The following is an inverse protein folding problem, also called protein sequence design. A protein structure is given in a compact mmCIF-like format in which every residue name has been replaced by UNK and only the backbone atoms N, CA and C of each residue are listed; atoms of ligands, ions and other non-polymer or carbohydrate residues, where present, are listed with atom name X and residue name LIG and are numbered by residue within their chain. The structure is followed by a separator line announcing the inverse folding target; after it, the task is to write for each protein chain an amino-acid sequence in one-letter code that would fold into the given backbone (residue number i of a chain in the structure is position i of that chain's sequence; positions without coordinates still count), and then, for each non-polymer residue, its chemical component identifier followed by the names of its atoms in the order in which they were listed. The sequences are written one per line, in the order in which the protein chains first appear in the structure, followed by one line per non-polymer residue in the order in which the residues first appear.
data_IF_787021562233
#
_entry.id   IF_787021562233
#
_cell.length_a   1.000
_cell.length_b   1.000
_cell.length_c   1.000
_cell.angle_alpha   90.00
_cell.angle_beta   90.00
_cell.angle_gamma   90.00
#
_symmetry.space_group_name_H-M   'P 1'
#
loop_
_entity.id
_entity.type
_entity.pdbx_description
1 polymer ?
#
# COMPACT_ATOMS: atom_id res chain seq x y z
N UNK A 1 -39.21 16.54 23.58
CA UNK A 1 -39.17 15.45 23.12
C UNK A 1 -37.33 15.71 22.90
N UNK A 2 -36.68 15.54 23.78
CA UNK A 2 -35.20 15.62 23.65
C UNK A 2 -34.77 14.32 22.61
N UNK A 3 -33.95 14.79 21.00
CA UNK A 3 -34.00 13.29 20.88
C UNK A 3 -32.47 13.13 20.98
N UNK A 4 -31.77 12.78 21.67
CA UNK A 4 -30.34 12.22 21.91
C UNK A 4 -30.00 11.46 21.22
N UNK A 5 -28.48 12.16 20.39
CA UNK A 5 -28.07 11.41 19.13
C UNK A 5 -26.81 10.77 19.87
N UNK A 6 -26.99 9.41 20.17
CA UNK A 6 -25.84 8.86 19.82
C UNK A 6 -24.42 8.40 19.00
N UNK A 7 -24.08 9.42 18.56
CA UNK A 7 -23.09 8.96 17.22
C UNK A 7 -22.17 8.06 18.32
N UNK A 8 -22.20 6.93 17.73
CA UNK A 8 -21.12 6.07 18.13
C UNK A 8 -20.02 6.18 16.74
N UNK A 9 -19.01 6.94 17.55
CA UNK A 9 -17.30 6.79 17.14
C UNK A 9 -17.18 5.30 16.62
N UNK A 10 -17.09 4.84 15.29
CA UNK A 10 -16.42 3.76 14.38
C UNK A 10 -15.19 3.98 13.93
N UNK A 11 -14.03 4.17 15.39
CA UNK A 11 -12.74 3.90 14.80
C UNK A 11 -12.47 2.52 13.89
N UNK A 12 -12.34 2.87 12.38
CA UNK A 12 -11.19 1.84 11.84
C UNK A 12 -9.87 2.25 12.10
N UNK A 13 -9.52 1.25 12.87
CA UNK A 13 -7.73 0.97 13.03
C UNK A 13 -7.37 -0.39 12.51
N UNK A 14 -6.80 -0.32 11.45
CA UNK A 14 -6.07 -1.36 10.21
C UNK A 14 -4.72 -1.44 11.08
N UNK A 15 -4.15 -0.37 11.85
CA UNK A 15 -2.80 -0.61 12.55
C UNK A 15 -2.73 -0.69 14.06
N UNK A 16 -4.13 -1.09 14.55
CA UNK A 16 -4.14 -0.61 15.60
C UNK A 16 -5.09 -2.03 16.34
N UNK A 17 -6.12 -2.53 15.79
CA UNK A 17 -7.05 -2.95 16.76
C UNK A 17 -6.48 -4.23 17.84
N UNK A 18 -5.90 -5.30 17.10
CA UNK A 18 -4.74 -6.25 18.04
C UNK A 18 -4.34 -5.39 19.32
N UNK A 19 -3.75 -4.23 19.22
CA UNK A 19 -3.09 -3.58 19.87
C UNK A 19 -3.52 -2.88 21.29
N UNK A 20 -4.62 -2.31 21.02
CA UNK A 20 -5.58 -1.52 21.95
C UNK A 20 -5.91 -2.63 23.03
N UNK A 21 -6.34 -3.88 22.58
CA UNK A 21 -6.85 -5.29 23.42
C UNK A 21 -5.35 -5.24 24.26
N UNK A 22 -4.23 -5.56 23.78
CA UNK A 22 -3.16 -5.66 24.14
C UNK A 22 -2.54 -5.14 25.10
N UNK A 23 -2.62 -3.61 24.94
CA UNK A 23 -2.04 -2.55 25.87
C UNK A 23 -3.09 -2.55 27.11
N UNK A 24 -4.10 -2.86 27.00
CA UNK A 24 -4.59 -2.68 28.31
C UNK A 24 -4.56 -3.67 28.75
N UNK A 25 -3.51 -4.73 28.76
CA UNK A 25 -2.81 -5.83 29.47
C UNK A 25 -1.81 -5.74 29.92
N UNK A 26 -0.80 -4.90 29.85
CA UNK A 26 0.50 -4.69 29.93
C UNK A 26 0.56 -3.63 30.85
N UNK A 27 0.97 -3.30 32.03
CA UNK A 27 1.11 -2.47 32.82
C UNK A 27 2.37 -1.68 32.65
N UNK A 28 3.21 -1.81 31.35
CA UNK A 28 4.39 -0.93 31.27
C UNK A 28 4.03 0.47 30.24
N UNK A 29 4.79 1.25 29.88
CA UNK A 29 4.94 2.45 29.27
C UNK A 29 5.22 1.78 27.91
N UNK A 30 4.71 2.11 26.62
CA UNK A 30 5.44 1.64 25.36
C UNK A 30 6.45 2.66 25.32
N UNK A 31 7.29 2.02 24.52
CA UNK A 31 8.78 2.88 24.11
C UNK A 31 8.25 3.80 23.02
N UNK A 32 6.72 3.90 22.79
CA UNK A 32 6.57 4.73 21.38
C UNK A 32 5.14 5.49 21.94
N UNK A 33 5.12 7.20 21.54
CA UNK A 33 3.67 7.22 21.61
C UNK A 33 2.92 7.33 20.35
N UNK A 34 1.64 7.42 20.38
CA UNK A 34 0.03 7.10 19.46
C UNK A 34 -0.64 8.58 19.86
N UNK A 35 -0.50 9.08 18.41
CA UNK A 35 -1.24 10.20 18.92
C UNK A 35 -2.49 10.15 17.85
N UNK A 36 -3.92 10.11 18.21
CA UNK A 36 -4.96 10.05 17.59
C UNK A 36 -5.33 11.55 16.73
N UNK A 37 -5.65 11.46 15.50
CA UNK A 37 -6.13 12.60 14.80
C UNK A 37 -7.34 12.96 15.67
N UNK A 38 -7.60 14.64 16.04
CA UNK A 38 -8.41 14.96 16.68
C UNK A 38 -9.02 16.79 15.46
N UNK A 39 -8.44 16.54 14.71
CA UNK A 39 -8.87 17.77 13.75
C UNK A 39 -10.43 17.98 13.39
N UNK A 40 -11.00 19.11 13.45
CA UNK A 40 -12.09 18.90 12.59
C UNK A 40 -12.65 18.23 11.83
N UNK A 41 -13.95 18.75 11.30
CA UNK A 41 -14.58 17.52 9.98
C UNK A 41 -13.74 18.73 9.27
N UNK A 42 -13.40 17.87 8.01
CA UNK A 42 -13.03 18.86 6.49
C UNK A 42 -14.05 20.07 6.55
N UNK A 43 -13.29 20.76 5.85
CA UNK A 43 -13.65 22.46 5.11
C UNK A 43 -14.72 22.26 4.24
N UNK A 44 -16.27 22.23 4.20
CA UNK A 44 -17.44 22.48 3.48
C UNK A 44 -16.56 22.70 2.11
N UNK A 45 -15.91 23.83 1.70
CA UNK A 45 -15.06 23.78 0.43
C UNK A 45 -14.40 23.35 -0.43
N UNK A 46 -14.03 21.82 0.89
CA UNK A 46 -13.85 20.53 -0.34
C UNK A 46 -14.28 19.37 -0.70
N UNK A 47 -15.85 19.65 -0.22
CA UNK A 47 -17.03 18.76 -0.74
C UNK A 47 -16.67 18.38 -1.85
N UNK A 48 -16.41 16.45 -1.66
CA UNK A 48 -16.28 15.76 -3.46
C UNK A 48 -14.82 16.22 -4.07
N UNK A 49 -14.29 16.42 -2.99
CA UNK A 49 -12.52 16.15 -2.85
C UNK A 49 -11.85 14.76 -2.99
N UNK A 50 -11.47 13.80 -3.89
CA UNK A 50 -10.87 12.67 -3.18
C UNK A 50 -9.82 12.78 -4.21
N UNK A 51 -9.07 11.70 -3.92
CA UNK A 51 -7.61 11.20 -4.21
C UNK A 51 -7.77 10.40 -5.62
N UNK A 52 -8.39 10.87 -6.76
CA UNK A 52 -8.22 9.85 -7.87
C UNK A 52 -7.32 9.08 -8.52
N UNK A 53 -5.59 9.28 -8.49
CA UNK A 53 -4.96 8.56 -8.71
C UNK A 53 -3.66 9.12 -8.40
N UNK A 54 -2.34 8.16 -8.37
CA UNK A 54 -1.05 8.61 -8.25
C UNK A 54 -0.15 7.91 -9.53
N UNK A 55 0.46 8.79 -9.78
CA UNK A 55 1.30 8.73 -11.01
C UNK A 55 2.99 7.85 -10.76
N UNK A 56 3.17 6.73 -11.11
CA UNK A 56 4.59 5.94 -11.11
C UNK A 56 5.35 5.75 -12.78
N UNK A 57 6.33 5.95 -12.42
CA UNK A 57 7.40 6.02 -13.97
C UNK A 57 7.62 4.45 -14.34
N UNK A 58 7.22 4.12 -15.41
CA UNK A 58 7.07 2.61 -15.89
C UNK A 58 8.43 2.39 -17.12
N UNK A 59 9.26 1.31 -16.94
CA UNK A 59 9.74 1.32 -18.23
C UNK A 59 9.64 0.46 -19.04
N UNK A 60 8.38 -0.50 -19.07
CA UNK A 60 7.51 -1.72 -19.73
C UNK A 60 6.46 -1.42 -19.75
N UNK A 61 5.73 -0.84 -20.24
CA UNK A 61 3.58 -0.63 -20.05
C UNK A 61 3.90 -2.06 -20.12
N UNK A 62 4.00 -2.71 -20.70
CA UNK A 62 3.53 -3.81 -21.35
C UNK A 62 3.23 -4.98 -20.46
N UNK A 63 4.26 -5.33 -19.31
CA UNK A 63 4.94 -6.03 -17.96
C UNK A 63 4.10 -5.17 -17.18
N UNK A 64 4.32 -4.38 -16.81
CA UNK A 64 3.71 -3.89 -15.62
C UNK A 64 2.05 -3.66 -16.02
N UNK A 65 1.23 -3.77 -17.12
CA UNK A 65 0.20 -4.05 -17.03
C UNK A 65 -0.25 -5.43 -16.80
N UNK A 66 0.05 -6.16 -17.41
CA UNK A 66 0.59 -7.59 -17.14
C UNK A 66 0.40 -7.88 -15.29
N UNK A 67 1.40 -7.32 -15.03
CA UNK A 67 1.34 -7.76 -13.47
C UNK A 67 0.66 -6.78 -12.98
N UNK A 68 0.04 -5.98 -12.71
CA UNK A 68 -0.55 -5.17 -12.27
C UNK A 68 -2.13 -5.94 -12.14
N UNK A 69 -2.59 -6.24 -13.53
CA UNK A 69 -3.86 -7.02 -13.98
C UNK A 69 -3.88 -8.59 -12.84
N UNK A 70 -2.58 -9.01 -13.17
CA UNK A 70 -2.78 -10.94 -12.53
C UNK A 70 -2.48 -10.59 -11.13
N UNK A 71 -1.42 -10.11 -10.81
CA UNK A 71 -1.05 -9.99 -9.38
C UNK A 71 -2.03 -9.24 -7.98
N UNK A 72 -2.27 -7.77 -8.70
CA UNK A 72 -3.44 -7.15 -7.84
C UNK A 72 -4.77 -7.31 -8.29
N UNK A 73 -5.07 -7.87 -9.44
CA UNK A 73 -6.41 -7.57 -10.02
C UNK A 73 -6.84 -6.04 -10.54
N UNK A 74 -6.35 -5.57 -10.90
CA UNK A 74 -6.88 -4.11 -11.37
C UNK A 74 -6.60 -4.16 -12.88
N UNK A 75 -7.49 -3.32 -13.20
CA UNK A 75 -8.18 -3.46 -14.60
C UNK A 75 -7.29 -2.25 -15.89
N UNK A 76 -6.93 -3.11 -16.83
CA UNK A 76 -6.51 -1.92 -17.60
C UNK A 76 -7.71 -1.32 -18.03
N UNK A 77 -7.40 0.26 -18.03
CA UNK A 77 -8.69 1.25 -18.09
C UNK A 77 -8.40 1.52 -19.96
N UNK A 78 -7.25 2.51 -20.33
CA UNK A 78 -6.48 2.90 -21.17
C UNK A 78 -4.93 2.79 -21.26
N UNK A 79 -4.74 3.03 -22.67
CA UNK A 79 -3.17 3.73 -23.21
C UNK A 79 -3.45 4.38 -23.65
N UNK A 80 -3.16 5.39 -23.65
CA UNK A 80 -2.75 6.52 -24.43
C UNK A 80 -1.01 6.88 -24.67
N UNK A 81 -0.43 6.51 -26.38
CA UNK A 81 0.48 7.04 -26.60
C UNK A 81 0.16 8.56 -27.20
N UNK A 82 0.74 9.24 -26.32
CA UNK A 82 0.78 11.06 -26.82
C UNK A 82 1.91 11.18 -27.76
N UNK A 83 3.22 10.42 -27.74
CA UNK A 83 3.69 10.75 -29.08
C UNK A 83 4.69 9.02 -29.38
N UNK A 84 5.40 8.87 -30.24
CA UNK A 84 5.84 7.63 -30.58
C UNK A 84 7.25 7.49 -29.43
N UNK A 85 7.49 8.00 -28.39
CA UNK A 85 8.21 7.96 -26.76
C UNK A 85 7.85 8.17 -25.88
N UNK A 86 6.25 8.86 -25.85
CA UNK A 86 5.84 8.79 -24.44
C UNK A 86 4.74 8.22 -24.22
N UNK A 87 4.10 7.63 -23.34
CA UNK A 87 3.10 6.54 -23.06
C UNK A 87 2.37 6.72 -21.93
N UNK A 88 0.82 6.52 -21.86
CA UNK A 88 0.12 6.84 -20.31
C UNK A 88 -0.68 5.72 -20.49
N UNK A 89 -0.61 5.11 -19.01
CA UNK A 89 -1.41 3.68 -18.74
C UNK A 89 -2.46 4.12 -18.07
N UNK A 90 -3.80 3.67 -17.81
CA UNK A 90 -4.17 3.80 -16.11
C UNK A 90 -5.16 2.50 -16.04
N UNK A 91 -4.61 2.15 -15.03
CA UNK A 91 -5.59 0.89 -14.10
C UNK A 91 -5.84 1.41 -12.93
N UNK A 92 -7.08 0.67 -12.77
CA UNK A 92 -7.72 0.42 -11.44
C UNK A 92 -8.40 -0.71 -10.73
N UNK A 93 -8.79 -0.92 -9.95
CA UNK A 93 -9.61 -1.96 -9.86
C UNK A 93 -11.21 -1.77 -10.04
N UNK A 94 -12.07 -1.71 -10.40
CA UNK A 94 -13.44 -1.89 -10.91
C UNK A 94 -14.26 -2.06 -9.54
N UNK A 95 -15.16 -0.97 -9.86
CA UNK A 95 -15.82 -0.80 -8.39
C UNK A 95 -17.09 -1.32 -8.42
N UNK A 96 -17.21 -2.58 -9.03
CA UNK A 96 -17.86 -3.65 -9.32
C UNK A 96 -17.31 -5.17 -8.56
N UNK A 97 -17.62 -5.94 -8.00
CA UNK A 97 -17.48 -7.38 -7.57
C UNK A 97 -16.72 -7.35 -6.08
N UNK A 98 -16.53 -6.50 -6.00
CA UNK A 98 -16.79 -6.37 -3.86
C UNK A 98 -17.96 -6.79 -3.22
N UNK A 99 -19.19 -6.19 -3.95
CA UNK A 99 -20.84 -6.61 -3.74
C UNK A 99 -21.47 -7.50 -4.73
N UNK A 100 -20.57 -8.44 -5.64
CA UNK A 100 -21.35 -9.24 -6.32
C UNK A 100 -21.82 -8.71 -7.93
N UNK A 101 -21.74 -6.96 -8.06
CA UNK A 101 -22.38 -6.52 -9.36
C UNK A 101 -21.16 -6.93 -10.70
N UNK A 102 -20.83 -8.00 -10.53
CA UNK A 102 -19.91 -8.12 -11.76
C UNK A 102 -18.47 -7.28 -11.82
N UNK A 103 -17.92 -7.47 -12.61
CA UNK A 103 -16.49 -6.55 -13.36
C UNK A 103 -17.36 -5.50 -14.11
N UNK A 104 -16.71 -4.07 -13.77
CA UNK A 104 -16.67 -3.03 -15.08
C UNK A 104 -15.90 -3.54 -16.24
N UNK A 105 -16.35 -3.23 -17.28
CA UNK A 105 -15.83 -3.21 -18.52
C UNK A 105 -14.40 -2.17 -18.75
N UNK A 106 -13.40 -1.84 -19.56
CA UNK A 106 -12.55 -1.17 -19.85
C UNK A 106 -13.22 0.33 -20.31
N UNK A 107 -13.95 0.16 -21.16
CA UNK A 107 -14.72 1.18 -21.54
C UNK A 107 -15.71 2.19 -20.06
N UNK A 108 -16.80 1.35 -19.51
CA UNK A 108 -17.19 1.60 -18.27
C UNK A 108 -16.07 2.24 -17.62
N UNK A 109 -15.13 1.45 -17.41
CA UNK A 109 -14.31 2.40 -15.92
C UNK A 109 -13.58 3.55 -16.97
N UNK A 110 -13.37 3.86 -18.17
CA UNK A 110 -12.89 4.86 -19.13
C UNK A 110 -13.97 6.20 -18.76
N UNK A 111 -15.14 5.88 -18.82
CA UNK A 111 -15.97 6.94 -18.61
C UNK A 111 -16.34 7.13 -17.67
N UNK A 112 -16.33 6.32 -16.57
CA UNK A 112 -16.28 6.89 -15.24
C UNK A 112 -14.53 7.10 -14.32
N UNK A 113 -14.00 7.24 -14.84
CA UNK A 113 -12.29 7.50 -14.43
C UNK A 113 -12.29 8.62 -13.18
N UNK A 114 -13.05 9.58 -13.77
CA UNK A 114 -13.20 10.89 -13.01
C UNK A 114 -13.82 11.12 -11.84
N UNK A 115 -14.21 9.77 -11.63
CA UNK A 115 -15.08 9.71 -10.49
C UNK A 115 -14.84 8.21 -9.69
N UNK A 116 -13.46 7.34 -10.11
CA UNK A 116 -13.57 6.62 -9.07
C UNK A 116 -11.74 7.22 -8.82
N UNK A 117 -11.94 6.62 -7.17
CA UNK A 117 -10.71 6.76 -6.58
C UNK A 117 -10.03 6.02 -6.49
N UNK A 118 -8.24 5.40 -6.01
CA UNK A 118 -7.45 5.23 -5.98
C UNK A 118 -6.74 4.37 -7.36
N UNK A 119 -7.15 4.93 -8.37
CA UNK A 119 -6.21 4.48 -9.43
C UNK A 119 -4.74 4.59 -9.20
N UNK A 120 -4.29 4.00 -10.72
CA UNK A 120 -2.80 4.04 -11.10
C UNK A 120 -2.49 4.42 -11.68
N UNK A 121 -1.97 5.49 -12.50
CA UNK A 121 -1.22 5.92 -13.77
C UNK A 121 0.22 5.60 -13.66
N UNK A 122 0.43 4.83 -15.20
CA UNK A 122 1.91 4.58 -15.16
C UNK A 122 2.19 5.69 -16.36
N UNK A 123 3.12 6.30 -16.46
CA UNK A 123 4.10 6.92 -17.52
C UNK A 123 5.34 6.70 -17.88
N UNK A 124 5.61 6.21 -18.95
CA UNK A 124 6.78 5.10 -20.23
C UNK A 124 7.51 6.68 -20.97
N UNK A 125 8.38 6.61 -20.85
CA UNK A 125 9.32 7.42 -21.97
C UNK A 125 10.45 6.32 -22.18
N UNK A 126 10.45 6.01 -23.73
CA UNK A 126 10.85 4.77 -24.07
C UNK A 126 12.33 5.08 -24.33
N UNK A 127 12.87 6.21 -24.27
CA UNK A 127 14.33 6.34 -23.96
C UNK A 127 15.18 5.87 -22.66
N UNK A 128 13.77 5.79 -22.00
CA UNK A 128 14.79 6.02 -20.28
C UNK A 128 13.54 4.53 -20.19
N UNK A 129 15.24 3.70 -20.45
CA UNK A 129 14.94 1.98 -19.91
C UNK A 129 15.67 1.48 -18.69
N UNK A 130 14.91 0.61 -18.35
CA UNK A 130 15.34 0.07 -16.85
C UNK A 130 15.59 0.70 -16.13
N UNK A 131 14.21 1.43 -15.27
CA UNK A 131 13.68 1.97 -14.30
C UNK A 131 13.80 1.16 -13.50
N UNK A 132 14.72 1.27 -12.32
CA UNK A 132 14.34 0.55 -10.64
C UNK A 132 13.97 1.18 -9.79
N UNK A 133 13.75 0.89 -8.88
CA UNK A 133 13.58 1.23 -7.42
C UNK A 133 14.86 1.49 -6.67
N UNK A 134 15.40 3.05 -6.31
CA UNK A 134 15.99 3.09 -5.80
C UNK A 134 16.14 3.03 -4.57
N UNK A 135 16.47 2.15 -3.53
CA UNK A 135 16.76 2.27 -1.97
C UNK A 135 17.98 2.99 -1.44
N UNK A 136 17.62 4.12 -1.64
CA UNK A 136 18.38 5.10 -1.17
C UNK A 136 17.89 6.64 -0.71
N UNK A 137 18.65 7.30 -0.13
CA UNK A 137 18.14 8.77 1.02
C UNK A 137 16.93 9.39 -0.03
N UNK A 138 16.93 9.49 -1.80
CA UNK A 138 16.42 10.42 -2.07
C UNK A 138 15.02 9.76 -2.21
N UNK A 139 14.87 8.61 -1.81
CA UNK A 139 13.54 8.10 -2.21
C UNK A 139 12.68 8.89 -1.18
N UNK A 140 11.46 9.24 -1.81
CA UNK A 140 10.20 9.62 -1.32
C UNK A 140 9.30 8.96 -1.21
N UNK A 141 8.93 8.11 -2.01
CA UNK A 141 7.70 7.19 -2.37
C UNK A 141 8.22 6.04 -1.64
N UNK A 142 7.34 5.62 -0.56
CA UNK A 142 7.34 4.49 -0.02
C UNK A 142 7.26 3.02 -0.69
N UNK A 143 5.86 3.18 -0.89
CA UNK A 143 4.83 2.11 -1.14
C UNK A 143 3.25 2.24 -1.49
N UNK A 144 2.39 1.40 -2.25
CA UNK A 144 1.20 1.79 -2.42
C UNK A 144 0.77 0.23 -1.48
N UNK A 145 -0.74 0.45 -0.91
CA UNK A 145 -1.13 -0.42 0.16
C UNK A 145 -2.21 -1.09 -0.89
N UNK A 146 -2.62 -2.35 -0.48
CA UNK A 146 -3.49 -2.97 -0.96
C UNK A 146 -3.93 -4.11 -0.06
N UNK A 147 -5.37 -3.93 0.20
CA UNK A 147 -6.41 -4.71 1.60
C UNK A 147 -6.54 -6.05 0.48
N UNK A 148 -6.21 -7.11 1.31
CA UNK A 148 -6.70 -8.25 1.06
C UNK A 148 -7.62 -9.19 1.73
N UNK A 149 -8.48 -9.96 1.52
CA UNK A 149 -9.53 -10.82 2.41
C UNK A 149 -8.69 -11.20 3.48
N UNK A 150 -7.63 -12.70 2.47
CA UNK A 150 -6.97 -13.43 3.25
C UNK A 150 -5.47 -13.40 2.76
N UNK A 151 -4.67 -13.24 3.74
CA UNK A 151 -2.58 -12.83 3.31
C UNK A 151 -2.56 -14.01 2.63
N UNK A 152 -2.86 -15.16 3.71
CA UNK A 152 -1.94 -16.40 3.35
C UNK A 152 -2.64 -17.04 1.80
N UNK A 153 -3.92 -17.03 1.28
CA UNK A 153 -4.13 -16.82 0.01
C UNK A 153 -3.73 -16.28 -1.03
N UNK A 154 -3.22 -14.60 -0.71
CA UNK A 154 -2.73 -13.53 -1.22
C UNK A 154 -1.37 -14.06 -1.59
N UNK A 155 -0.35 -14.87 -0.36
CA UNK A 155 0.85 -14.31 -0.42
C UNK A 155 0.65 -16.33 -1.48
N UNK A 156 0.19 -17.30 -1.29
CA UNK A 156 0.04 -18.66 -2.16
C UNK A 156 0.07 -18.12 -3.46
N UNK A 157 -0.72 -17.04 -3.70
CA UNK A 157 -0.95 -16.58 -5.45
C UNK A 157 0.72 -16.05 -6.31
N UNK A 158 0.63 -15.40 -4.56
CA UNK A 158 2.08 -14.32 -5.71
C UNK A 158 3.26 -15.55 -5.56
N UNK A 159 3.69 -16.43 -5.16
CA UNK A 159 4.75 -17.68 -4.80
C UNK A 159 4.15 -18.32 -6.22
N UNK A 160 3.03 -18.90 -6.65
CA UNK A 160 2.68 -19.63 -7.83
C UNK A 160 2.49 -18.52 -9.04
N UNK A 161 2.83 -17.38 -8.98
CA UNK A 161 2.95 -16.14 -9.97
C UNK A 161 4.44 -16.24 -10.02
N UNK A 162 5.09 -16.32 -9.35
CA UNK A 162 6.59 -16.10 -9.32
C UNK A 162 7.17 -14.31 -9.04
N UNK A 163 5.84 -13.81 -7.92
CA UNK A 163 6.39 -12.15 -7.56
C UNK A 163 7.77 -11.97 -6.43
N UNK A 164 8.36 -11.30 -6.87
CA UNK A 164 9.29 -10.67 -5.46
C UNK A 164 8.54 -10.29 -4.48
N UNK A 165 8.65 -10.91 -3.65
CA UNK A 165 8.35 -10.84 -2.27
C UNK A 165 9.51 -10.62 -1.65
N UNK A 166 9.73 -9.03 -1.39
CA UNK A 166 10.60 -8.28 -0.47
C UNK A 166 10.52 -8.85 0.91
N UNK A 167 9.14 -8.63 1.53
CA UNK A 167 9.14 -8.77 2.95
C UNK A 167 8.44 -10.03 3.16
N UNK A 168 8.46 -10.77 3.89
CA UNK A 168 7.60 -11.98 4.43
C UNK A 168 6.87 -11.78 5.75
N UNK A 169 5.64 -12.60 5.60
CA UNK A 169 4.88 -12.63 6.79
C UNK A 169 5.98 -13.78 7.86
N UNK A 170 6.01 -13.02 8.95
CA UNK A 170 6.45 -13.40 10.40
C UNK A 170 8.05 -13.22 10.22
N UNK A 171 8.78 -12.63 9.34
CA UNK A 171 9.99 -11.57 9.72
C UNK A 171 10.27 -10.19 8.98
N UNK A 172 10.68 -10.10 10.01
CA UNK A 172 10.86 -8.31 10.22
C UNK A 172 12.62 -8.33 10.34
N UNK A 173 13.33 -7.87 8.93
CA UNK A 173 14.55 -8.21 8.80
C UNK A 173 14.97 -6.84 8.49
N UNK A 174 15.65 -5.81 9.17
CA UNK A 174 16.98 -5.13 8.76
C UNK A 174 17.97 -5.04 8.74
N UNK A 175 18.77 -6.73 8.79
CA UNK A 175 20.25 -6.57 8.87
C UNK A 175 20.96 -6.51 7.86
N UNK A 176 22.11 -5.56 7.68
CA UNK A 176 22.49 -5.71 6.38
C UNK A 176 23.24 -6.38 5.46
N UNK A 177 23.11 -7.75 6.31
CA UNK A 177 23.57 -9.20 5.20
C UNK A 177 22.55 -9.75 4.73
N UNK A 178 21.26 -9.76 5.24
CA UNK A 178 20.12 -10.09 4.42
C UNK A 178 18.54 -9.84 4.00
N UNK A 179 18.63 -8.91 4.51
CA UNK A 179 17.61 -7.57 4.67
C UNK A 179 17.40 -6.88 2.79
N UNK A 180 16.33 -7.14 2.42
CA UNK A 180 15.96 -6.50 1.31
C UNK A 180 16.22 -5.25 1.59
N UNK A 181 17.25 -4.29 0.56
CA UNK A 181 16.98 -2.98 0.79
C UNK A 181 15.85 -1.77 0.65
N UNK A 182 15.20 -2.20 -0.74
CA UNK A 182 13.82 -1.70 -0.76
C UNK A 182 13.06 -1.51 0.46
N UNK A 183 12.94 -2.94 1.22
CA UNK A 183 12.31 -2.97 2.44
C UNK A 183 12.56 -1.51 3.27
N UNK A 184 14.14 -1.41 3.44
CA UNK A 184 14.09 -0.63 4.22
C UNK A 184 14.07 0.98 4.20
N UNK A 185 14.23 0.76 2.84
CA UNK A 185 14.51 2.41 2.44
C UNK A 185 12.82 2.71 2.26
N UNK A 186 11.54 2.39 2.37
CA UNK A 186 10.55 2.43 2.36
C UNK A 186 10.30 2.79 3.67
N UNK A 187 10.63 2.69 4.80
CA UNK A 187 10.43 3.21 6.05
C UNK A 187 11.96 4.81 6.17
N UNK A 188 12.10 4.72 5.19
CA UNK A 188 13.43 6.31 5.49
C UNK A 188 14.70 5.07 5.85
N UNK A 189 15.30 4.31 5.73
CA UNK A 189 16.41 3.70 6.15
C UNK A 189 16.91 3.71 5.29
N UNK A 190 17.67 4.29 4.64
CA UNK A 190 18.15 4.38 3.48
C UNK A 190 19.56 3.85 3.23
N UNK A 191 20.84 3.56 4.84
CA UNK A 191 21.99 3.25 4.84
C UNK A 191 21.82 1.91 5.84
N UNK A 192 21.19 0.91 5.90
CA UNK A 192 21.21 0.10 6.62
C UNK A 192 22.73 -1.02 6.94
N UNK A 193 24.01 -0.50 6.15
CA UNK A 193 24.88 -0.59 6.77
C UNK A 193 26.00 0.23 8.25
N UNK A 194 25.14 1.66 8.23
CA UNK A 194 25.33 2.10 8.66
C UNK A 194 24.98 1.87 10.37
N UNK A 195 26.33 1.53 11.59
CA UNK A 195 25.47 1.60 13.12
C UNK A 195 25.10 2.14 13.46
N UNK A 196 24.97 3.51 13.56
CA UNK A 196 23.74 4.47 13.82
C UNK A 196 22.16 4.39 13.43
N UNK A 197 22.03 4.24 11.87
CA UNK A 197 20.90 3.45 11.54
C UNK A 197 20.56 2.05 11.90
N UNK A 198 21.16 1.21 12.30
CA UNK A 198 21.19 -0.18 12.94
C UNK A 198 20.65 0.24 14.38
N UNK A 199 21.03 1.41 15.18
CA UNK A 199 20.85 1.59 16.44
C UNK A 199 18.93 2.11 16.68
N UNK A 200 19.23 2.94 15.75
CA UNK A 200 17.92 3.67 15.14
C UNK A 200 16.62 2.41 14.62
N UNK A 201 17.06 1.76 14.31
CA UNK A 201 16.01 0.48 13.56
C UNK A 201 16.18 -0.37 14.69
N UNK A 202 17.07 -0.56 15.72
CA UNK A 202 16.70 -1.28 16.61
C UNK A 202 15.61 -0.89 17.48
N UNK A 203 15.38 0.68 17.99
CA UNK A 203 14.79 1.71 18.53
C UNK A 203 13.37 1.28 18.32
N UNK A 204 13.51 1.10 16.97
CA UNK A 204 12.01 1.17 16.19
C UNK A 204 10.85 -0.35 16.14
N UNK A 205 12.07 -1.13 16.31
CA UNK A 205 11.89 -2.64 16.32
C UNK A 205 10.11 -3.00 17.16
N UNK A 206 10.26 -2.46 18.10
CA UNK A 206 9.31 -2.16 18.66
C UNK A 206 7.71 -1.49 18.76
N UNK A 207 7.68 -0.58 17.79
CA UNK A 207 6.75 0.20 17.21
C UNK A 207 6.28 -0.56 16.25
N UNK A 208 7.50 -1.35 15.03
CA UNK A 208 6.91 -1.83 14.00
C UNK A 208 6.57 -3.25 14.34
N UNK A 209 6.67 -3.78 15.14
CA UNK A 209 5.53 -4.95 15.86
C UNK A 209 4.37 -4.68 16.34
N UNK A 210 4.45 -3.54 16.73
CA UNK A 210 3.24 -3.02 17.50
C UNK A 210 2.14 -2.51 16.36
N UNK A 211 2.77 -2.10 15.21
CA UNK A 211 1.64 -1.65 13.84
C UNK A 211 1.54 -3.26 13.04
N UNK A 212 2.09 -4.65 13.44
CA UNK A 212 1.73 -5.42 13.05
C UNK A 212 2.40 -5.85 12.20
N UNK A 213 3.54 -5.21 11.06
CA UNK A 213 4.57 -5.51 10.53
C UNK A 213 5.34 -6.90 10.42
N UNK A 214 5.49 -7.33 11.94
CA UNK A 214 5.97 -8.98 12.50
C UNK A 214 4.66 -9.90 11.64
N UNK A 215 3.39 -9.76 12.21
CA UNK A 215 2.65 -10.84 11.99
C UNK A 215 1.44 -10.48 10.54
N UNK A 216 1.33 -9.45 9.95
CA UNK A 216 0.09 -8.92 9.61
C UNK A 216 0.50 -8.66 7.94
N UNK A 217 1.38 -8.20 7.84
CA UNK A 217 1.77 -7.81 6.46
C UNK A 217 2.86 -8.60 5.65
N UNK A 218 2.64 -8.27 4.19
CA UNK A 218 3.57 -8.72 3.29
C UNK A 218 4.02 -7.83 2.29
N UNK A 219 5.33 -7.59 2.02
CA UNK A 219 5.89 -6.65 0.96
C UNK A 219 6.28 -7.14 -0.24
N UNK A 220 5.66 -6.82 -1.64
CA UNK A 220 5.34 -7.24 -3.03
C UNK A 220 6.70 -6.43 -3.88
N UNK A 221 7.14 -6.38 -4.82
CA UNK A 221 7.85 -5.47 -5.76
C UNK A 221 7.22 -5.80 -7.10
N UNK A 222 6.85 -4.52 -7.91
CA UNK A 222 6.48 -4.56 -9.15
C UNK A 222 7.62 -5.23 -10.23
N UNK A 223 7.30 -5.02 -11.44
CA UNK A 223 8.89 -5.22 -12.34
C UNK A 223 9.81 -4.36 -12.48
N UNK A 224 9.34 -2.95 -11.95
CA UNK A 224 10.60 -1.62 -12.10
C UNK A 224 10.70 -1.41 -10.58
N UNK A 225 10.28 -2.82 -9.15
CA UNK A 225 10.88 -2.81 -8.10
C UNK A 225 10.45 -1.91 -7.02
N UNK A 226 9.31 -1.17 -7.49
CA UNK A 226 8.28 -0.36 -7.03
C UNK A 226 6.97 -1.42 -5.25
N UNK A 227 7.26 -1.27 -4.78
CA UNK A 227 6.40 -1.80 -2.99
C UNK A 227 5.19 -1.30 -3.10
N UNK A 228 4.13 -2.87 -3.13
CA UNK A 228 3.11 -3.01 -2.38
C UNK A 228 3.04 -3.70 -1.73
N UNK A 229 2.51 -2.68 -0.46
CA UNK A 229 2.04 -3.43 1.50
C UNK A 229 0.88 -4.06 1.13
N UNK A 230 0.87 -5.17 1.35
CA UNK A 230 -0.11 -6.62 1.53
C UNK A 230 -0.88 -6.66 2.93
N UNK A 231 -1.64 -5.92 3.32
CA UNK A 231 -2.72 -6.11 4.06
C UNK A 231 -3.75 -6.56 4.55
N UNK A 232 -4.16 -7.77 5.32
CA UNK A 232 -5.57 -8.16 5.55
C UNK A 232 -6.62 -7.07 5.78
N UNK A 233 -7.79 -7.44 5.07
CA UNK A 233 -9.16 -6.65 5.41
C UNK A 233 -9.61 -6.89 6.96
N UNK A 234 -9.37 -5.87 7.84
CA UNK A 234 -9.88 -5.56 9.26
C UNK A 234 -11.63 -6.31 8.73
N UNK A 235 -12.15 -7.39 9.76
CA UNK A 235 -13.13 -7.55 10.31
C UNK A 235 -13.73 -6.54 10.81
N UNK A 236 -15.55 -6.21 10.44
CA UNK A 236 -16.57 -5.38 10.66
C UNK A 236 -17.15 -5.95 11.66
N UNK A 237 -16.37 -7.03 12.87
CA UNK A 237 -17.23 -7.45 13.55
C UNK A 237 -16.45 -7.85 14.67
N UNK A 238 -15.42 -7.02 14.47
CA UNK A 238 -14.12 -7.21 15.67
C UNK A 238 -14.44 -4.98 16.47
N UNK A 239 -15.69 -5.35 17.06
CA UNK A 239 -15.94 -3.92 17.27
C UNK A 239 -16.39 -3.99 18.70
#
# INVERSE_FOLDING_TARGET
MKVTYFSAFLVSSACAYGNKARRESSNGIPPWSYIQGDDPPADPATKGYFVNHFGMLASNLTATRQWYSKVLGVRHIFTMDVSSEFSVLYMGHSQGGRNGAGYQTGLEMARDKNNMDGLIKFVSYKKAVNRTYMPDAQTTFSHIGLVVDDIAAAKACFQDLGVNIVKRRGVLDFSPATADRRFAAAFGFADIDNDETQKDIAAALPGFKALGFFGDFVMIADPDGNLVEVQPQVSSGAL
#
